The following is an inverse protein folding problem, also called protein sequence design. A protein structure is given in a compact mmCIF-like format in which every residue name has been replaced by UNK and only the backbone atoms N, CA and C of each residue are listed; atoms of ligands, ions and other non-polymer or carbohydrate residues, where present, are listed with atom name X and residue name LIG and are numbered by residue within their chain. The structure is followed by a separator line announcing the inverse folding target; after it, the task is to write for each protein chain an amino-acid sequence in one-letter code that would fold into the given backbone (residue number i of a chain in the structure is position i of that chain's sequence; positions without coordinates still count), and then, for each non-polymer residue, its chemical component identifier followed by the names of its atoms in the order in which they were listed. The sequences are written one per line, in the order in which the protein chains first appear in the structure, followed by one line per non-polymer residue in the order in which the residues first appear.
data_IF_839857037564
#
_entry.id   IF_839857037564
#
_cell.length_a   1.000
_cell.length_b   1.000
_cell.length_c   1.000
_cell.angle_alpha   90.00
_cell.angle_beta   90.00
_cell.angle_gamma   90.00
#
_symmetry.space_group_name_H-M   'P 1'
#
loop_
_entity.id
_entity.type
_entity.pdbx_description
1 polymer ?
#
# COMPACT_ATOMS: atom_id res chain seq x y z
N UNK A 1 3.77 61.07 -22.34
CA UNK A 1 3.78 60.28 -20.85
C UNK A 1 3.97 58.90 -20.75
N UNK A 2 5.10 58.81 -21.21
CA UNK A 2 5.20 57.14 -21.20
C UNK A 2 5.46 56.35 -19.82
N UNK A 3 4.77 55.59 -19.45
CA UNK A 3 5.21 54.99 -17.77
C UNK A 3 6.48 54.12 -18.38
N UNK A 4 8.04 54.32 -17.62
CA UNK A 4 8.98 54.01 -17.54
C UNK A 4 8.85 52.37 -16.66
N UNK A 5 8.11 51.68 -16.51
CA UNK A 5 8.29 50.15 -16.35
C UNK A 5 9.37 49.57 -16.25
N UNK A 6 10.45 50.08 -14.88
CA UNK A 6 11.52 49.08 -15.22
C UNK A 6 11.01 47.44 -14.87
N UNK A 7 12.25 46.93 -15.35
CA UNK A 7 11.71 45.27 -15.28
C UNK A 7 12.10 44.54 -13.90
N UNK A 8 10.78 43.92 -13.36
CA UNK A 8 11.64 43.74 -12.03
C UNK A 8 12.23 42.55 -12.35
N UNK A 9 13.42 42.99 -11.74
CA UNK A 9 15.09 41.39 -11.62
C UNK A 9 13.69 40.67 -10.65
N UNK A 10 13.98 39.49 -11.38
CA UNK A 10 13.81 38.14 -11.28
C UNK A 10 15.05 38.14 -10.15
N UNK A 11 14.88 37.74 -8.93
CA UNK A 11 15.84 37.23 -8.47
C UNK A 11 16.11 36.16 -8.38
N UNK A 12 17.15 35.52 -9.60
CA UNK A 12 17.27 34.17 -9.47
C UNK A 12 17.61 33.30 -7.68
N UNK A 13 17.20 32.23 -7.74
CA UNK A 13 17.21 31.58 -6.38
C UNK A 13 19.13 31.78 -6.49
N UNK A 14 19.29 32.22 -5.34
CA UNK A 14 20.66 31.41 -5.04
C UNK A 14 20.44 30.77 -4.00
N UNK A 15 21.18 29.55 -4.94
CA UNK A 15 21.31 28.18 -4.20
C UNK A 15 22.65 28.53 -2.77
N UNK A 16 21.53 28.36 -2.21
CA UNK A 16 22.14 28.64 -0.64
C UNK A 16 22.62 27.33 -0.16
N UNK A 17 24.02 27.26 -0.47
CA UNK A 17 24.70 26.46 -0.31
C UNK A 17 24.38 25.12 1.04
N UNK A 18 24.29 23.91 0.69
CA UNK A 18 23.29 23.66 1.69
C UNK A 18 23.97 22.89 2.97
N UNK A 19 23.89 23.73 4.09
CA UNK A 19 24.64 23.03 5.22
C UNK A 19 24.42 22.01 6.08
N UNK A 20 24.91 21.11 6.09
CA UNK A 20 24.50 19.91 6.88
C UNK A 20 24.62 19.92 8.32
N UNK A 21 24.25 20.08 9.31
CA UNK A 21 23.48 19.72 10.68
C UNK A 21 23.88 18.06 10.94
N UNK A 22 25.02 17.71 11.76
CA UNK A 22 25.25 16.28 11.80
C UNK A 22 24.01 15.57 12.68
N UNK A 23 23.77 14.23 13.53
CA UNK A 23 22.89 13.76 13.98
C UNK A 23 23.23 14.02 15.53
N UNK A 24 22.62 14.86 16.72
CA UNK A 24 22.63 14.66 17.63
C UNK A 24 23.49 13.34 18.67
N UNK A 25 23.41 11.97 17.89
CA UNK A 25 22.99 10.82 18.60
C UNK A 25 24.85 10.37 18.67
N UNK A 26 25.13 10.36 19.50
CA UNK A 26 26.29 9.56 19.78
C UNK A 26 26.51 8.12 18.96
N UNK A 27 27.80 8.22 18.08
CA UNK A 27 28.19 6.87 16.87
C UNK A 27 27.06 5.49 17.56
N UNK A 28 27.21 4.91 18.81
CA UNK A 28 26.28 3.63 19.19
C UNK A 28 24.91 3.69 19.01
N UNK A 29 24.41 4.80 19.48
CA UNK A 29 22.55 4.93 19.27
C UNK A 29 22.30 5.39 17.99
N UNK A 30 23.46 5.96 16.96
CA UNK A 30 22.92 6.48 15.39
C UNK A 30 23.04 4.52 14.81
N UNK A 31 24.15 3.98 15.26
CA UNK A 31 23.93 3.12 14.54
C UNK A 31 22.66 1.78 15.04
N UNK A 32 22.25 2.00 15.72
CA UNK A 32 21.00 1.30 16.81
C UNK A 32 19.49 1.87 15.91
N UNK A 33 20.02 3.24 15.89
CA UNK A 33 19.01 3.64 14.86
C UNK A 33 18.91 3.45 13.33
N UNK A 34 19.99 3.49 12.72
CA UNK A 34 19.94 2.81 11.73
C UNK A 34 19.55 1.86 11.85
N UNK A 35 20.22 0.72 12.28
CA UNK A 35 19.41 -0.86 12.26
C UNK A 35 18.09 -0.70 12.39
N UNK A 36 17.24 -0.46 13.15
CA UNK A 36 15.69 -0.06 13.18
C UNK A 36 14.84 0.71 12.10
N UNK A 37 15.94 1.54 11.51
CA UNK A 37 14.89 2.24 10.32
C UNK A 37 15.42 1.17 9.15
N UNK A 38 16.46 0.12 8.86
CA UNK A 38 16.69 -0.56 7.82
C UNK A 38 15.54 -1.78 8.07
N UNK A 39 15.37 -2.17 9.25
CA UNK A 39 14.26 -3.13 9.69
C UNK A 39 12.81 -2.72 9.32
N UNK A 40 12.22 -1.49 9.70
CA UNK A 40 11.81 -0.87 9.35
C UNK A 40 10.73 -1.20 8.14
N UNK A 41 11.97 -0.67 7.16
CA UNK A 41 11.72 -0.58 5.59
C UNK A 41 11.85 -1.35 5.43
N UNK A 42 12.65 -2.75 5.56
CA UNK A 42 12.34 -4.62 5.05
C UNK A 42 11.03 -4.79 5.74
N UNK A 43 10.58 -4.89 6.80
CA UNK A 43 8.78 -5.34 7.21
C UNK A 43 8.16 -4.27 6.35
N UNK A 44 8.52 -3.03 6.08
CA UNK A 44 7.37 -2.46 5.19
C UNK A 44 7.44 -3.27 3.90
N UNK A 45 8.70 -3.42 3.10
CA UNK A 45 8.35 -4.13 1.48
C UNK A 45 7.87 -5.41 2.01
N UNK A 46 8.66 -6.24 2.95
CA UNK A 46 7.43 -7.74 3.07
C UNK A 46 5.87 -7.80 3.63
N UNK A 47 5.46 -7.22 4.22
CA UNK A 47 3.99 -6.72 4.60
C UNK A 47 3.41 -6.11 3.35
N UNK A 48 4.05 -5.37 1.96
CA UNK A 48 3.39 -5.13 0.75
C UNK A 48 3.22 -6.02 -0.30
N UNK A 49 4.55 -7.21 -0.02
CA UNK A 49 4.62 -9.05 -0.57
C UNK A 49 3.29 -9.64 -0.57
N UNK A 50 3.46 -9.59 1.12
CA UNK A 50 1.83 -9.91 1.58
C UNK A 50 0.90 -9.71 1.43
N UNK A 51 0.72 -8.52 1.09
CA UNK A 51 -0.50 -8.33 0.59
C UNK A 51 -1.04 -8.48 -0.89
N UNK A 52 0.19 -8.24 -1.70
CA UNK A 52 0.10 -8.86 -3.26
C UNK A 52 -0.26 -10.10 -3.18
N UNK A 53 0.77 -11.01 -2.65
CA UNK A 53 0.01 -12.46 -2.22
C UNK A 53 -1.45 -12.70 -2.06
N UNK A 54 -1.86 -12.07 -0.97
CA UNK A 54 -3.10 -12.32 -0.99
C UNK A 54 -4.00 -12.06 -1.41
N UNK A 55 -4.22 -11.13 -2.46
CA UNK A 55 -4.55 -11.04 -3.19
C UNK A 55 -4.59 -11.68 -4.29
N UNK A 56 -3.28 -12.01 -5.05
CA UNK A 56 -3.14 -13.27 -5.94
C UNK A 56 -3.58 -14.62 -5.58
N UNK A 57 -3.50 -15.25 -4.39
CA UNK A 57 -4.19 -16.47 -3.88
C UNK A 57 -5.77 -16.56 -3.85
N UNK A 58 -6.25 -15.18 -3.31
CA UNK A 58 -7.75 -15.18 -3.54
C UNK A 58 -8.21 -15.02 -4.86
N UNK A 59 -7.68 -14.55 -5.40
CA UNK A 59 -7.94 -14.51 -7.17
C UNK A 59 -8.26 -15.65 -7.77
N UNK A 60 -6.99 -16.65 -7.45
CA UNK A 60 -6.48 -17.67 -7.84
C UNK A 60 -7.64 -18.92 -7.23
N UNK A 61 -8.29 -18.82 -5.81
CA UNK A 61 -8.90 -19.69 -5.53
C UNK A 61 -10.28 -19.47 -5.75
N UNK A 62 -10.66 -17.99 -6.42
CA UNK A 62 -11.71 -17.86 -6.71
C UNK A 62 -12.10 -19.19 -8.23
N UNK A 63 -10.80 -18.74 -9.46
CA UNK A 63 -10.81 -19.46 -10.11
C UNK A 63 -10.96 -21.61 -10.03
N UNK A 64 -10.22 -21.78 -8.82
CA UNK A 64 -10.22 -22.90 -8.51
C UNK A 64 -12.13 -23.25 -7.96
N UNK A 65 -12.84 -22.41 -7.28
CA UNK A 65 -14.41 -22.69 -7.06
C UNK A 65 -14.77 -22.74 -8.18
N UNK A 66 -14.95 -21.88 -8.96
CA UNK A 66 -15.36 -22.01 -10.60
C UNK A 66 -15.23 -23.28 -11.37
N UNK A 67 -13.41 -23.72 -11.42
CA UNK A 67 -13.51 -25.09 -11.35
C UNK A 67 -14.08 -26.02 -11.17
N UNK A 68 -14.37 -26.37 -10.07
CA UNK A 68 -14.98 -27.37 -8.94
C UNK A 68 -15.92 -27.13 -9.39
N UNK A 69 -17.37 -26.35 -9.85
CA UNK A 69 -18.31 -26.17 -9.92
C UNK A 69 -19.05 -26.78 -11.25
N UNK A 70 -18.04 -26.41 -12.54
CA UNK A 70 -18.09 -26.79 -13.43
C UNK A 70 -17.61 -28.62 -13.81
N UNK A 71 -16.66 -29.02 -12.88
CA UNK A 71 -16.63 -30.10 -13.14
C UNK A 71 -16.99 -31.12 -12.62
N UNK A 72 -18.08 -30.55 -11.56
CA UNK A 72 -19.13 -31.65 -11.10
C UNK A 72 -20.78 -30.98 -11.08
N UNK A 73 -20.31 -30.69 -12.19
CA UNK A 73 -21.97 -29.87 -12.85
C UNK A 73 -22.93 -29.28 -11.53
N UNK A 74 -22.11 -28.57 -10.65
CA UNK A 74 -23.00 -27.95 -10.13
C UNK A 74 -24.52 -27.69 -10.03
N UNK A 75 -25.16 -28.22 -9.56
CA UNK A 75 -26.86 -27.84 -9.01
C UNK A 75 -26.90 -26.48 -8.50
N UNK A 76 -27.96 -25.58 -8.38
CA UNK A 76 -27.93 -24.46 -7.34
C UNK A 76 -27.60 -24.91 -5.76
N UNK A 77 -27.86 -25.79 -5.40
CA UNK A 77 -27.50 -26.23 -3.87
C UNK A 77 -25.82 -25.61 -3.87
N UNK A 78 -25.19 -26.80 -4.81
CA UNK A 78 -23.72 -26.75 -4.73
C UNK A 78 -23.61 -25.24 -5.23
N UNK A 79 -23.83 -24.66 -6.26
CA UNK A 79 -23.47 -23.07 -6.79
C UNK A 79 -23.87 -22.23 -5.92
N UNK A 80 -24.78 -21.80 -4.49
CA UNK A 80 -25.24 -21.24 -3.53
C UNK A 80 -24.13 -21.59 -2.37
N UNK A 81 -23.62 -22.94 -2.29
CA UNK A 81 -22.66 -22.99 -0.92
C UNK A 81 -21.03 -22.25 -1.41
N UNK A 82 -21.02 -22.68 -2.17
CA UNK A 82 -19.87 -22.31 -3.20
C UNK A 82 -19.69 -20.68 -3.15
N UNK A 83 -20.73 -20.17 -3.30
CA UNK A 83 -20.88 -18.43 -3.46
C UNK A 83 -20.82 -17.81 -2.30
N UNK A 84 -21.72 -18.46 -1.03
CA UNK A 84 -21.28 -18.09 0.17
C UNK A 84 -19.92 -18.50 0.69
N UNK A 85 -19.20 -19.09 0.27
CA UNK A 85 -17.81 -19.44 0.34
C UNK A 85 -17.20 -18.35 0.33
N UNK A 86 -17.43 -18.02 -1.05
CA UNK A 86 -16.34 -16.95 -2.28
C UNK A 86 -16.75 -15.53 -1.26
N UNK A 87 -17.84 -15.50 -0.72
CA UNK A 87 -18.65 -13.97 0.40
C UNK A 87 -17.45 -13.71 1.33
N UNK A 88 -17.80 -15.26 2.10
CA UNK A 88 -16.79 -14.95 3.63
C UNK A 88 -15.34 -15.31 3.04
N UNK A 89 -14.79 -15.35 2.00
CA UNK A 89 -13.13 -15.28 1.92
C UNK A 89 -12.92 -13.80 1.43
N UNK A 90 -14.09 -13.33 0.38
CA UNK A 90 -13.67 -12.05 0.26
C UNK A 90 -13.56 -11.05 1.44
N UNK A 91 -14.72 -11.01 2.50
CA UNK A 91 -14.57 -10.48 3.49
C UNK A 91 -13.17 -10.48 4.52
N UNK A 92 -12.96 -11.69 4.64
CA UNK A 92 -12.22 -12.13 5.08
C UNK A 92 -10.64 -11.74 4.53
N UNK A 93 -10.25 -11.24 3.79
CA UNK A 93 -9.11 -11.01 2.51
C UNK A 93 -9.00 -9.65 2.95
N UNK A 94 -10.53 -8.94 2.40
CA UNK A 94 -10.47 -7.06 2.52
C UNK A 94 -10.16 -7.03 4.45
N UNK A 95 -10.37 -7.50 5.34
CA UNK A 95 -9.95 -7.28 6.12
C UNK A 95 -8.71 -7.62 7.25
N UNK A 96 -8.09 -8.78 6.48
CA UNK A 96 -6.77 -8.70 6.03
C UNK A 96 -6.09 -7.77 5.59
N UNK A 97 -6.51 -7.37 4.40
CA UNK A 97 -5.78 -6.36 3.75
C UNK A 97 -5.65 -4.90 4.20
N UNK A 98 -7.36 -4.61 5.19
CA UNK A 98 -7.15 -3.54 6.75
C UNK A 98 -5.77 -3.56 7.69
N UNK A 99 -5.90 -5.03 7.98
CA UNK A 99 -5.33 -5.26 9.34
C UNK A 99 -3.17 -4.83 8.30
N UNK A 100 -3.44 -5.34 7.40
CA UNK A 100 -1.72 -5.14 6.66
C UNK A 100 -1.72 -3.68 6.50
N UNK A 101 -2.46 -2.63 6.26
CA UNK A 101 -2.48 -1.61 6.73
C UNK A 101 -1.92 -1.01 7.44
N UNK A 102 -2.58 -1.10 8.81
CA UNK A 102 -2.56 -0.63 9.70
C UNK A 102 -0.75 -1.45 10.52
N UNK A 103 -0.63 -1.96 9.76
CA UNK A 103 0.66 -2.30 10.26
C UNK A 103 1.70 -1.57 9.35
N UNK A 104 1.45 -1.24 8.37
CA UNK A 104 2.87 -0.22 7.11
C UNK A 104 2.53 1.30 7.72
N UNK A 105 1.82 1.01 8.23
CA UNK A 105 1.05 2.83 9.33
C UNK A 105 2.32 2.76 10.57
N UNK A 106 1.92 1.91 11.20
CA UNK A 106 2.54 1.72 12.29
C UNK A 106 4.40 2.19 12.31
N UNK A 107 4.37 1.15 11.06
CA UNK A 107 6.10 0.92 11.27
C UNK A 107 6.29 2.60 9.98
N UNK A 108 5.74 3.11 9.44
CA UNK A 108 5.79 4.56 9.06
C UNK A 108 5.77 5.67 10.19
N UNK A 109 5.11 5.59 10.84
CA UNK A 109 5.03 6.03 12.46
C UNK A 109 6.11 5.87 13.20
N UNK A 110 7.07 4.86 13.11
CA UNK A 110 8.74 4.67 13.77
C UNK A 110 9.38 5.04 13.14
N UNK A 111 9.45 5.24 11.43
CA UNK A 111 10.39 5.65 10.67
C UNK A 111 10.43 7.12 11.08
N UNK A 112 9.45 7.69 10.74
CA UNK A 112 9.13 9.27 11.12
C UNK A 112 9.39 9.82 12.72
N UNK A 113 9.31 9.01 13.40
CA UNK A 113 9.75 9.42 14.96
C UNK A 113 11.78 9.34 14.63
N UNK A 114 12.43 8.03 14.15
CA UNK A 114 13.68 8.04 14.09
C UNK A 114 14.22 8.54 13.04
N UNK A 115 13.26 9.46 11.66
CA UNK A 115 13.71 10.60 11.04
C UNK A 115 14.25 12.22 11.66
N UNK A 116 13.30 12.09 12.89
CA UNK A 116 13.75 13.44 13.75
C UNK A 116 15.00 13.70 14.16
N UNK A 117 15.81 12.53 14.58
CA UNK A 117 17.04 12.26 14.87
C UNK A 117 18.24 12.37 14.63
N UNK A 118 17.82 12.47 12.94
CA UNK A 118 18.85 12.09 11.74
C UNK A 118 19.39 13.14 11.55
N UNK A 119 20.59 13.68 10.41
CA UNK A 119 21.22 15.01 10.06
C UNK A 119 20.47 15.61 9.17
N UNK A 120 20.60 16.64 9.01
CA UNK A 120 19.58 17.54 8.44
C UNK A 120 19.66 17.12 7.10
N UNK A 121 20.80 16.63 6.44
CA UNK A 121 20.63 16.36 5.20
C UNK A 121 20.20 15.16 4.77
N UNK A 122 19.57 14.02 5.98
CA UNK A 122 18.59 12.46 5.79
C UNK A 122 17.17 13.51 5.82
N UNK A 123 16.90 14.31 6.60
CA UNK A 123 16.10 14.86 6.69
C UNK A 123 15.15 15.38 5.42
N UNK A 124 16.05 16.59 4.32
CA UNK A 124 16.04 17.34 4.05
C UNK A 124 15.79 16.14 2.47
N UNK A 125 16.50 14.80 2.13
CA UNK A 125 16.54 13.93 0.99
C UNK A 125 15.04 12.95 1.23
N UNK A 126 14.88 12.85 2.95
CA UNK A 126 13.47 12.40 3.18
C UNK A 126 12.19 13.14 2.53
N UNK A 127 12.46 14.62 2.42
CA UNK A 127 11.24 15.22 2.63
C UNK A 127 10.50 15.26 1.32
N UNK A 128 11.65 14.71 -0.18
CA UNK A 128 11.68 14.86 -1.04
C UNK A 128 10.35 14.10 -1.93
N UNK A 129 9.78 13.28 -0.67
CA UNK A 129 8.85 12.25 -0.98
C UNK A 129 7.79 12.88 0.18
N UNK A 130 6.47 13.76 -0.33
CA UNK A 130 5.66 14.28 0.71
C UNK A 130 4.76 13.12 0.84
N UNK A 131 4.57 13.10 2.54
CA UNK A 131 3.58 12.05 3.17
C UNK A 131 2.41 12.21 3.35
N UNK A 132 1.81 13.22 2.52
CA UNK A 132 0.28 13.15 1.88
C UNK A 132 0.28 12.95 0.74
N UNK A 133 1.00 12.96 -0.08
CA UNK A 133 0.86 12.04 -1.25
C UNK A 133 1.06 10.76 -1.06
N UNK A 134 2.12 10.00 -0.42
CA UNK A 134 2.18 9.02 0.24
C UNK A 134 1.58 7.90 0.58
N UNK A 135 0.70 8.57 1.66
CA UNK A 135 -1.04 7.91 2.11
C UNK A 135 -1.67 8.26 1.47
N UNK A 136 -1.98 9.07 0.13
CA UNK A 136 -2.71 8.80 -0.63
C UNK A 136 -2.82 7.72 -1.69
N UNK A 137 -1.48 7.47 -2.09
CA UNK A 137 -1.02 5.98 -3.04
C UNK A 137 -1.30 4.62 -2.35
N UNK A 138 -0.79 4.91 -0.75
CA UNK A 138 -1.20 4.06 -0.42
C UNK A 138 -3.08 3.26 -0.41
N UNK A 139 -3.96 4.08 0.13
CA UNK A 139 -5.14 3.95 0.13
C UNK A 139 -6.03 3.77 -1.10
N UNK A 140 -5.27 4.69 -2.06
CA UNK A 140 -6.24 4.11 -3.76
C UNK A 140 -5.48 2.99 -3.47
N UNK A 141 -4.22 2.41 -3.47
CA UNK A 141 -4.10 0.66 -3.70
C UNK A 141 -4.41 0.08 -2.37
N UNK A 142 -5.33 -0.19 -1.51
CA UNK A 142 -6.06 -0.51 -0.53
C UNK A 142 -7.30 -0.49 -1.69
N UNK A 143 -7.64 0.57 -1.93
CA UNK A 143 -9.35 0.72 -2.41
C UNK A 143 -9.13 -0.14 -3.38
N UNK A 144 -8.55 -0.28 -4.29
CA UNK A 144 -7.60 -1.13 -5.69
C UNK A 144 -7.94 -2.76 -5.62
N UNK A 145 -7.19 -2.91 -4.69
CA UNK A 145 -7.02 -4.42 -4.00
C UNK A 145 -8.35 -4.43 -3.40
N UNK A 146 -9.17 -4.18 -2.82
CA UNK A 146 -10.38 -4.32 -2.09
C UNK A 146 -11.62 -4.63 -3.24
N UNK A 147 -11.01 -3.65 -4.09
CA UNK A 147 -12.40 -3.70 -5.63
C UNK A 147 -11.77 -5.02 -6.62
N UNK A 148 -10.83 -5.22 -6.33
CA UNK A 148 -10.27 -6.66 -7.31
C UNK A 148 -10.66 -7.56 -6.87
N UNK A 149 -11.01 -7.70 -5.58
CA UNK A 149 -11.28 -9.39 -4.80
C UNK A 149 -12.62 -8.82 -5.05
N UNK A 150 -13.31 -7.83 -4.35
CA UNK A 150 -15.13 -7.68 -4.81
C UNK A 150 -15.15 -8.12 -5.91
N UNK A 151 -14.71 -7.74 -7.22
CA UNK A 151 -14.86 -8.26 -8.68
C UNK A 151 -14.81 -9.11 -8.69
N UNK A 152 -13.48 -10.15 -8.30
CA UNK A 152 -13.21 -11.58 -8.46
C UNK A 152 -14.56 -12.47 -7.75
N UNK A 153 -15.18 -12.34 -6.59
CA UNK A 153 -16.03 -12.91 -6.00
C UNK A 153 -17.44 -11.95 -6.90
N UNK A 154 -17.84 -11.55 -7.62
CA UNK A 154 -18.68 -11.57 -8.76
C UNK A 154 -18.88 -12.03 -9.89
N UNK A 155 -17.40 -11.91 -10.86
CA UNK A 155 -17.18 -13.02 -11.36
C UNK A 155 -17.45 -14.49 -11.11
N UNK A 156 -17.28 -15.32 -9.97
CA UNK A 156 -17.59 -16.20 -9.57
C UNK A 156 -19.01 -16.26 -9.46
N UNK A 157 -19.90 -14.96 -8.68
CA UNK A 157 -21.49 -15.70 -8.70
C UNK A 157 -21.97 -15.51 -10.11
N UNK A 158 -21.55 -14.99 -10.96
CA UNK A 158 -22.48 -14.72 -12.33
C UNK A 158 -21.64 -16.13 -13.36
N UNK A 159 -20.21 -16.80 -12.71
CA UNK A 159 -19.89 -18.16 -13.17
C UNK A 159 -20.42 -19.12 -12.78
N UNK A 160 -21.02 -19.40 -11.53
CA UNK A 160 -21.59 -19.94 -10.78
C UNK A 160 -23.22 -20.11 -11.15
N UNK A 161 -23.75 -18.98 -11.51
CA UNK A 161 -25.13 -19.16 -12.25
C UNK A 161 -25.24 -19.75 -13.01
N UNK A 162 -24.46 -19.06 -14.26
CA UNK A 162 -24.24 -20.02 -15.55
C UNK A 162 -24.11 -21.26 -15.46
N UNK A 163 -23.49 -21.99 -14.80
CA UNK A 163 -23.13 -23.07 -14.53
C UNK A 163 -24.11 -24.08 -13.97
N UNK A 164 -25.09 -23.35 -13.05
CA UNK A 164 -26.63 -24.52 -12.31
C UNK A 164 -27.49 -24.05 -13.05
N UNK A 165 -27.72 -23.61 -14.23
CA UNK A 165 -28.91 -22.92 -15.18
C UNK A 165 -28.58 -23.62 -16.41
N UNK A 166 -27.08 -23.75 -16.69
CA UNK A 166 -26.82 -24.36 -17.73
C UNK A 166 -27.26 -26.29 -17.75
#
# INVERSE_FOLDING_TARGET
MVLNAKPKKIDDPVDEEFVNSPSDLDDKTHAEMRMLYEESTKTMRFVKDLQWKTVGATLLTYFALIYIAGFLHADNSLANKLMAIALLLATSVIFTLIIYQFWMHNEIAKIDRMGAHMSSLFKTVRAIKSAREGNLHRYTLLVFMAVSVALGALVVHLALRHIATG
#
